data_IF_401657368527
#
_entry.id   IF_401657368527
#
_cell.length_a   1.000
_cell.length_b   1.000
_cell.length_c   1.000
_cell.angle_alpha   90.00
_cell.angle_beta   90.00
_cell.angle_gamma   90.00
#
_symmetry.space_group_name_H-M   'P 1'
#
loop_
_entity.id
_entity.type
_entity.pdbx_description
1 polymer ?
#
# COMPACT_ATOMS: atom_id res chain seq x y z
N UNK A 1 6.87 22.86 9.60
CA UNK A 1 5.42 22.63 10.56
C UNK A 1 5.85 22.86 12.06
N UNK A 2 6.81 21.92 12.57
CA UNK A 2 7.44 21.79 13.63
C UNK A 2 8.32 23.54 14.68
N UNK A 3 8.24 23.82 13.91
CA UNK A 3 9.47 25.13 14.39
C UNK A 3 8.23 26.34 14.67
N UNK A 4 7.43 26.20 13.92
CA UNK A 4 5.58 27.18 14.64
C UNK A 4 5.23 26.41 15.65
N UNK A 5 4.97 25.21 15.90
CA UNK A 5 4.10 24.31 16.56
C UNK A 5 4.58 22.87 17.06
N UNK A 6 5.80 23.22 17.89
CA UNK A 6 6.80 22.46 18.47
C UNK A 6 5.89 21.00 19.27
N UNK A 7 6.49 20.07 18.71
CA UNK A 7 5.96 18.32 18.70
C UNK A 7 4.49 18.01 19.04
N UNK A 8 3.52 19.10 17.89
CA UNK A 8 1.91 18.30 17.46
C UNK A 8 2.03 18.15 16.45
N UNK A 9 2.91 18.72 15.18
CA UNK A 9 2.53 18.15 14.06
C UNK A 9 3.04 16.69 13.45
N UNK A 10 4.18 16.46 14.20
CA UNK A 10 5.26 14.98 13.98
C UNK A 10 4.84 14.11 15.57
N UNK A 11 4.33 12.84 15.15
CA UNK A 11 3.98 11.94 16.06
C UNK A 11 5.37 11.56 17.28
N UNK A 12 5.23 11.48 18.59
CA UNK A 12 6.71 11.45 19.24
C UNK A 12 6.84 10.14 20.02
N UNK A 13 7.79 9.58 20.09
CA UNK A 13 7.67 8.21 20.85
C UNK A 13 7.54 9.16 23.18
N UNK A 14 7.50 7.89 23.75
CA UNK A 14 7.07 8.37 25.10
C UNK A 14 8.39 8.96 25.65
N UNK A 15 9.76 8.95 24.91
CA UNK A 15 11.34 9.78 25.44
C UNK A 15 11.09 11.33 24.87
N UNK A 16 10.15 11.57 23.80
CA UNK A 16 9.85 12.53 23.22
C UNK A 16 10.66 12.50 21.98
N UNK A 17 11.11 12.03 21.88
CA UNK A 17 11.83 11.33 19.88
C UNK A 17 10.78 11.50 19.02
N UNK A 18 10.89 11.97 18.36
CA UNK A 18 10.41 11.82 16.26
C UNK A 18 9.88 10.27 16.30
N UNK A 19 8.98 10.06 16.46
CA UNK A 19 8.60 8.45 15.56
C UNK A 19 9.00 8.17 14.40
N UNK A 20 9.32 7.16 13.76
CA UNK A 20 9.68 7.20 12.60
C UNK A 20 9.80 6.03 11.89
N UNK A 21 7.91 6.22 11.74
CA UNK A 21 7.17 4.89 10.88
C UNK A 21 7.28 5.35 9.45
N UNK A 22 7.91 6.66 9.07
CA UNK A 22 8.04 7.05 7.45
C UNK A 22 9.39 5.89 7.03
N UNK A 23 10.63 5.43 7.62
CA UNK A 23 11.62 5.62 7.69
C UNK A 23 12.27 6.84 7.61
N UNK A 24 11.78 8.22 7.24
CA UNK A 24 12.11 9.34 6.77
C UNK A 24 12.67 10.35 7.99
N UNK A 25 12.83 9.92 9.23
CA UNK A 25 13.34 10.51 10.30
C UNK A 25 12.23 10.50 11.29
N UNK A 26 11.00 11.23 10.59
CA UNK A 26 9.34 11.38 11.32
C UNK A 26 8.08 10.42 11.07
N UNK A 27 6.92 10.97 11.42
CA UNK A 27 5.85 10.44 11.04
C UNK A 27 4.94 11.60 11.38
N UNK A 28 3.85 11.95 10.45
CA UNK A 28 2.98 12.89 10.90
C UNK A 28 1.79 12.06 11.67
N UNK A 29 1.42 12.93 12.46
CA UNK A 29 0.17 12.87 13.85
C UNK A 29 -1.41 13.03 13.17
N UNK A 30 -0.89 12.33 12.27
CA UNK A 30 -2.79 12.69 11.68
C UNK A 30 -3.76 12.55 12.53
N UNK A 31 -3.92 11.93 13.86
CA UNK A 31 -4.92 11.83 14.43
C UNK A 31 -4.56 12.87 15.49
N UNK A 32 -4.15 13.70 15.15
CA UNK A 32 -4.06 15.22 15.92
C UNK A 32 -5.24 16.25 15.27
N UNK A 33 -6.86 17.19 15.47
CA UNK A 33 -7.10 18.01 15.11
C UNK A 33 -6.91 18.75 14.02
N UNK A 34 -5.82 19.55 14.31
CA UNK A 34 -5.07 20.47 13.13
C UNK A 34 -4.24 19.94 12.09
N UNK A 35 -3.93 18.86 12.66
CA UNK A 35 -2.83 17.89 11.24
C UNK A 35 -3.71 17.03 10.43
N UNK A 36 -5.29 16.76 11.08
CA UNK A 36 -6.07 16.08 10.05
C UNK A 36 -7.05 17.00 9.35
N UNK A 37 -7.37 18.54 9.94
CA UNK A 37 -8.05 19.49 9.23
C UNK A 37 -6.76 19.96 8.06
N UNK A 38 -5.76 20.13 8.27
CA UNK A 38 -4.73 20.08 7.19
C UNK A 38 -4.59 19.36 6.01
N UNK A 39 -4.30 17.91 6.79
CA UNK A 39 -4.64 16.91 5.22
C UNK A 39 -6.28 17.00 4.65
N UNK A 40 -6.66 16.94 5.23
CA UNK A 40 -8.16 16.98 4.81
C UNK A 40 -8.66 18.41 3.51
N UNK A 41 -8.10 19.85 4.18
CA UNK A 41 -8.10 20.51 3.55
C UNK A 41 -7.32 20.25 2.10
N UNK A 42 -6.20 20.19 2.57
CA UNK A 42 -5.32 20.28 1.00
C UNK A 42 -5.83 19.09 -0.16
N UNK A 43 -6.39 17.86 0.28
CA UNK A 43 -7.30 17.09 -0.78
C UNK A 43 -8.09 17.97 -0.77
N UNK A 44 -9.04 18.53 -0.52
CA UNK A 44 -10.19 19.08 -0.67
C UNK A 44 -9.74 20.60 -1.66
N UNK A 45 -8.68 21.09 -1.70
CA UNK A 45 -8.44 22.26 -2.83
C UNK A 45 -7.66 21.49 -3.56
N UNK A 46 -6.67 20.35 -3.84
CA UNK A 46 -6.59 19.83 -5.38
C UNK A 46 -8.05 19.59 -6.24
N UNK A 47 -9.06 18.87 -5.10
CA UNK A 47 -10.24 18.60 -5.67
C UNK A 47 -10.98 19.20 -6.67
N UNK A 48 -11.15 20.67 -5.95
CA UNK A 48 -12.03 21.37 -6.09
C UNK A 48 -11.47 22.45 -7.53
N UNK A 49 -10.12 23.01 -7.06
CA UNK A 49 -9.45 24.12 -7.67
C UNK A 49 -8.46 23.53 -9.12
N UNK A 50 -7.98 21.83 -9.10
CA UNK A 50 -7.52 21.36 -10.00
C UNK A 50 -8.64 20.49 -10.64
N UNK A 51 -9.51 20.12 -10.11
CA UNK A 51 -10.09 18.59 -10.68
C UNK A 51 -9.77 17.29 -10.69
N UNK A 52 -8.77 17.05 -9.54
CA UNK A 52 -8.37 15.68 -9.04
C UNK A 52 -9.13 14.58 -9.08
N UNK A 53 -9.06 13.41 -10.09
CA UNK A 53 -9.95 12.65 -9.69
C UNK A 53 -9.79 11.40 -8.66
N UNK A 54 -8.49 11.39 -7.96
CA UNK A 54 -8.58 10.51 -7.14
C UNK A 54 -7.07 11.10 -6.28
N UNK A 55 -6.70 10.26 -5.08
CA UNK A 55 -5.48 10.52 -4.26
C UNK A 55 -4.81 9.00 -4.01
N UNK A 56 -3.46 9.26 -4.09
CA UNK A 56 -2.78 7.86 -3.33
C UNK A 56 -1.74 8.27 -2.49
N UNK A 57 -1.97 7.64 -1.21
CA UNK A 57 -1.49 8.20 0.05
C UNK A 57 -0.15 7.24 -0.01
N UNK A 58 0.91 8.09 0.36
CA UNK A 58 2.30 7.02 0.48
C UNK A 58 2.40 6.83 1.68
N UNK A 59 2.72 5.53 2.37
CA UNK A 59 2.68 4.83 3.89
C UNK A 59 1.86 5.40 4.48
N UNK A 60 0.26 5.02 3.89
CA UNK A 60 -0.79 5.32 4.26
C UNK A 60 -1.13 4.66 5.81
N UNK A 61 -0.48 3.68 6.27
CA UNK A 61 -0.87 3.19 7.31
C UNK A 61 -0.06 3.98 8.71
N UNK A 62 0.72 4.72 8.49
CA UNK A 62 1.44 5.77 9.37
C UNK A 62 -0.02 7.01 9.44
N UNK A 63 -0.76 6.73 9.32
CA UNK A 63 -2.76 7.81 9.40
C UNK A 63 -3.44 6.21 9.68
N UNK A 64 -4.06 7.66 10.72
CA UNK A 64 -5.03 6.76 11.86
C UNK A 64 -6.41 6.61 10.37
N UNK A 65 -6.98 5.52 11.27
CA UNK A 65 -8.41 5.05 10.11
C UNK A 65 -9.47 6.62 10.32
N UNK A 66 -9.36 7.15 11.67
CA UNK A 66 -10.49 8.18 11.02
C UNK A 66 -9.99 9.34 10.53
N UNK A 67 -9.37 10.00 10.39
CA UNK A 67 -8.67 10.84 9.31
C UNK A 67 -8.89 10.11 8.06
N UNK A 68 -8.52 9.25 7.65
CA UNK A 68 -8.86 8.40 6.23
C UNK A 68 -10.14 8.71 5.83
N UNK A 69 -10.85 8.08 6.87
CA UNK A 69 -12.72 7.98 6.78
C UNK A 69 -13.14 9.21 6.36
N UNK A 70 -13.06 9.99 7.67
CA UNK A 70 -13.22 11.58 7.15
C UNK A 70 -12.75 12.50 5.76
N UNK A 71 -11.40 11.93 5.77
CA UNK A 71 -11.02 12.61 4.47
C UNK A 71 -11.90 12.08 3.32
N UNK A 72 -12.50 10.91 3.29
CA UNK A 72 -13.08 10.05 2.32
C UNK A 72 -14.27 10.57 1.85
N UNK A 73 -15.06 10.94 3.28
CA UNK A 73 -16.25 11.28 3.31
C UNK A 73 -16.49 13.14 2.55
N UNK A 74 -15.60 13.80 3.22
CA UNK A 74 -15.46 15.13 2.74
C UNK A 74 -14.80 15.10 0.98
N UNK A 75 -14.39 14.45 0.80
CA UNK A 75 -14.37 13.94 -0.95
C UNK A 75 -15.49 13.58 -1.46
N UNK A 76 -16.26 12.63 -0.73
CA UNK A 76 -17.05 11.88 -1.69
C UNK A 76 -18.64 13.28 -1.73
N UNK A 77 -18.34 14.73 -1.04
CA UNK A 77 -19.21 15.32 -0.87
C UNK A 77 -18.84 16.36 -2.48
N UNK A 78 -17.97 16.75 -2.62
CA UNK A 78 -17.03 17.02 -3.55
C UNK A 78 -17.85 16.23 -5.06
N UNK A 79 -17.12 15.31 -5.36
CA UNK A 79 -17.51 14.08 -6.30
C UNK A 79 -17.33 12.58 -5.98
N UNK A 80 -18.63 11.82 -6.30
CA UNK A 80 -18.99 10.35 -5.81
C UNK A 80 -17.68 9.60 -6.10
N UNK A 81 -17.19 10.25 -7.52
CA UNK A 81 -16.29 9.29 -8.43
C UNK A 81 -15.02 9.26 -7.60
N UNK A 82 -14.45 10.48 -6.84
CA UNK A 82 -12.98 10.46 -6.57
C UNK A 82 -12.44 9.42 -5.83
N UNK A 83 -11.54 8.66 -6.89
CA UNK A 83 -10.82 7.40 -5.79
C UNK A 83 -9.77 7.86 -4.89
N UNK A 84 -10.18 6.97 -3.45
CA UNK A 84 -8.87 7.28 -2.73
C UNK A 84 -8.15 5.99 -2.05
N UNK A 85 -6.61 5.57 -2.57
CA UNK A 85 -6.45 4.55 -2.06
C UNK A 85 -4.92 4.80 -1.66
N UNK A 86 -3.71 3.75 -1.00
CA UNK A 86 -2.77 4.01 -0.43
C UNK A 86 -2.01 3.27 -0.26
N UNK A 87 -0.64 2.78 0.18
CA UNK A 87 0.36 1.92 0.65
C UNK A 87 -0.51 1.28 2.14
N UNK A 88 -1.05 0.30 2.39
CA UNK A 88 -1.22 -0.19 3.96
C UNK A 88 -0.72 -0.73 4.54
N UNK A 89 0.96 -0.04 4.35
CA UNK A 89 1.73 -0.51 5.83
C UNK A 89 2.54 1.23 6.16
N UNK A 90 3.59 0.22 7.32
CA UNK A 90 4.22 1.67 7.57
C UNK A 90 5.92 0.65 7.20
N UNK A 91 6.91 2.14 7.13
CA UNK A 91 8.44 1.34 7.27
C UNK A 91 9.08 1.33 8.08
N UNK A 92 8.56 1.43 9.38
CA UNK A 92 9.14 1.08 10.83
C UNK A 92 7.84 0.77 11.89
N UNK A 93 7.89 0.70 13.40
CA UNK A 93 6.88 0.48 14.13
C UNK A 93 6.62 2.39 14.30
N UNK A 94 5.31 2.58 14.53
CA UNK A 94 4.44 3.43 15.18
C UNK A 94 4.11 3.60 16.62
N UNK A 95 4.35 4.17 17.47
CA UNK A 95 3.35 4.25 18.36
C UNK A 95 1.42 4.84 18.17
N UNK A 96 1.31 4.74 17.69
CA UNK A 96 0.24 4.82 16.61
C UNK A 96 -0.09 3.20 17.30
N UNK A 97 -1.86 3.07 18.08
CA UNK A 97 -2.20 2.00 18.08
C UNK A 97 -2.61 1.27 17.03
N UNK A 98 -1.77 -0.59 16.70
CA UNK A 98 -2.29 -0.56 15.19
C UNK A 98 -3.79 -1.07 15.30
N UNK A 99 -4.73 -1.00 15.71
CA UNK A 99 -6.35 -1.04 15.19
C UNK A 99 -6.46 0.46 15.25
N UNK A 100 -5.61 1.11 15.38
CA UNK A 100 -6.07 2.90 14.69
C UNK A 100 -5.43 3.10 13.72
N UNK A 101 -4.86 2.52 13.06
CA UNK A 101 -3.69 2.37 11.69
C UNK A 101 -4.51 2.13 10.50
N UNK A 102 -4.39 3.25 9.63
CA UNK A 102 -4.69 2.74 7.99
C UNK A 102 -4.23 1.55 7.44
N UNK A 103 -3.71 0.50 8.02
CA UNK A 103 -3.03 -0.85 7.10
C UNK A 103 -3.78 -1.50 6.87
N UNK A 104 -3.57 -2.32 5.69
CA UNK A 104 -4.22 -3.39 5.21
C UNK A 104 -4.61 -4.29 6.30
N UNK A 105 -4.56 -4.70 7.08
CA UNK A 105 -5.37 -5.14 8.30
C UNK A 105 -6.09 -4.50 8.03
N UNK A 106 -6.52 -3.62 8.33
CA UNK A 106 -7.65 -2.45 8.84
C UNK A 106 -8.54 -2.54 7.98
N UNK A 107 -8.25 -2.52 6.56
CA UNK A 107 -8.96 -1.88 5.27
C UNK A 107 -10.57 -2.23 5.27
N UNK A 108 -10.93 -3.37 5.90
CA UNK A 108 -12.48 -3.77 6.51
C UNK A 108 -13.05 -2.04 7.07
N UNK A 109 -12.26 -1.44 8.01
CA UNK A 109 -12.93 -0.09 8.72
C UNK A 109 -12.68 1.30 7.68
N UNK A 110 -12.01 0.77 6.57
CA UNK A 110 -11.99 1.95 5.87
C UNK A 110 -13.25 1.61 4.39
N UNK A 111 -14.21 2.26 4.67
CA UNK A 111 -15.41 2.48 3.65
C UNK A 111 -14.55 2.99 1.92
N UNK A 112 -14.77 2.53 1.01
CA UNK A 112 -14.54 3.08 0.26
C UNK A 112 -13.12 3.65 -0.40
N UNK A 113 -11.94 2.81 0.62
CA UNK A 113 -10.71 3.16 0.43
C UNK A 113 -9.90 1.82 0.13
N UNK A 114 -9.14 1.98 -0.80
CA UNK A 114 -8.31 1.32 -1.29
C UNK A 114 -7.12 1.02 -0.91
N UNK A 115 -6.23 -0.47 -0.88
CA UNK A 115 -4.61 -0.29 -0.24
C UNK A 115 -4.16 -1.30 -1.68
N UNK A 116 -2.69 -1.14 -1.67
CA UNK A 116 -2.19 -1.67 -2.57
C UNK A 116 -1.89 -3.55 -2.28
N UNK A 117 -1.82 -4.14 -2.99
CA UNK A 117 -1.72 -5.70 -2.65
C UNK A 117 -0.25 -6.12 -3.10
N UNK A 118 0.56 -6.22 -2.02
CA UNK A 118 1.87 -6.67 -1.87
C UNK A 118 2.26 -7.61 -2.17
N UNK A 119 1.10 -8.72 -2.06
CA UNK A 119 1.13 -10.23 -2.20
C UNK A 119 1.34 -10.21 -3.51
N UNK A 120 0.61 -9.75 -4.46
CA UNK A 120 0.00 -10.25 -5.35
C UNK A 120 1.21 -9.70 -6.37
N UNK A 121 2.33 -7.95 -6.12
CA UNK A 121 3.45 -7.72 -6.42
C UNK A 121 4.03 -8.96 -5.89
N UNK A 122 4.64 -9.29 -5.42
CA UNK A 122 6.00 -9.92 -4.44
C UNK A 122 5.63 -11.45 -5.53
N UNK A 123 4.39 -11.70 -5.01
CA UNK A 123 3.64 -13.29 -5.48
C UNK A 123 4.00 -13.40 -6.95
N UNK A 124 4.01 -11.80 -7.88
CA UNK A 124 4.28 -12.24 -9.39
C UNK A 124 5.51 -11.96 -9.81
N UNK A 125 6.07 -10.96 -9.36
CA UNK A 125 7.72 -10.84 -10.05
C UNK A 125 8.77 -11.42 -9.22
N UNK A 126 8.28 -11.54 -8.11
CA UNK A 126 9.05 -12.09 -6.87
C UNK A 126 9.59 -11.09 -5.93
N UNK A 127 9.87 -11.16 -4.53
CA UNK A 127 10.22 -10.02 -3.62
C UNK A 127 11.13 -9.16 -3.99
N UNK A 128 10.37 -7.69 -3.52
CA UNK A 128 11.18 -6.51 -3.72
C UNK A 128 12.46 -6.23 -2.82
N UNK A 129 12.49 -6.98 -1.77
CA UNK A 129 13.94 -6.69 -1.42
C UNK A 129 14.96 -8.06 -1.10
N UNK A 130 14.50 -9.12 -2.64
CA UNK A 130 15.40 -9.52 -2.83
C UNK A 130 14.80 -9.69 -4.18
N UNK A 131 16.19 -8.91 -4.84
CA UNK A 131 16.42 -8.40 -6.44
C UNK A 131 16.45 -9.75 -7.03
N UNK A 132 17.42 -11.16 -6.90
CA UNK A 132 17.30 -11.70 -7.24
C UNK A 132 16.29 -13.26 -7.10
N UNK A 133 15.50 -12.71 -6.31
CA UNK A 133 14.40 -13.95 -6.05
C UNK A 133 13.32 -14.04 -6.90
N UNK A 134 12.98 -15.08 -7.97
CA UNK A 134 11.90 -15.46 -9.26
C UNK A 134 10.37 -15.31 -8.31
N UNK A 135 9.94 -14.84 -9.00
CA UNK A 135 8.39 -14.84 -8.66
C UNK A 135 7.52 -15.74 -9.20
N UNK A 136 6.06 -15.89 -9.42
CA UNK A 136 4.95 -16.58 -10.35
C UNK A 136 5.83 -16.13 -11.92
N UNK A 137 5.61 -15.19 -12.28
CA UNK A 137 6.27 -14.59 -13.89
C UNK A 137 7.74 -15.11 -14.23
N UNK A 138 8.44 -15.26 -12.87
CA UNK A 138 9.66 -15.97 -13.80
C UNK A 138 10.04 -17.18 -12.73
N UNK A 139 9.17 -18.23 -12.73
CA UNK A 139 9.26 -19.84 -13.02
C UNK A 139 9.27 -20.57 -11.29
N UNK A 140 8.87 -19.78 -10.83
CA UNK A 140 8.78 -20.13 -9.12
C UNK A 140 7.16 -20.30 -8.92
N UNK A 141 6.82 -20.76 -9.83
CA UNK A 141 5.48 -21.26 -9.78
C UNK A 141 4.32 -21.82 -8.53
N UNK A 142 5.44 -22.94 -7.53
CA UNK A 142 5.33 -23.34 -6.46
C UNK A 142 5.28 -22.41 -5.15
N UNK A 143 5.76 -21.67 -5.19
CA UNK A 143 6.93 -21.06 -4.29
C UNK A 143 5.58 -19.69 -4.21
N UNK A 144 4.97 -19.29 -5.22
CA UNK A 144 4.14 -17.55 -5.56
C UNK A 144 2.46 -18.42 -6.20
N UNK A 145 2.48 -19.51 -5.77
CA UNK A 145 0.39 -19.63 -6.60
C UNK A 145 -0.35 -19.23 -5.71
N UNK A 146 -0.37 -19.44 -4.55
CA UNK A 146 -1.40 -18.60 -3.29
C UNK A 146 -1.21 -16.92 -3.25
N UNK A 147 -0.14 -16.25 -3.26
CA UNK A 147 -0.36 -14.73 -3.50
C UNK A 147 -0.71 -14.37 -4.83
N UNK A 148 -0.61 -15.08 -5.95
CA UNK A 148 -1.40 -14.82 -7.17
C UNK A 148 -2.67 -15.14 -7.16
N UNK A 149 -3.12 -16.38 -6.53
CA UNK A 149 -4.56 -16.40 -6.47
C UNK A 149 -4.99 -15.60 -5.37
N UNK A 150 -4.41 -15.23 -4.33
CA UNK A 150 -5.63 -13.90 -3.67
C UNK A 150 -5.64 -12.91 -4.29
N UNK A 151 -4.62 -12.07 -5.42
CA UNK A 151 -4.59 -11.18 -5.97
C UNK A 151 -6.06 -11.05 -6.97
N UNK A 152 -5.86 -12.33 -7.92
CA UNK A 152 -7.49 -12.58 -8.48
C UNK A 152 -8.61 -12.32 -7.68
N UNK A 153 -8.55 -13.03 -6.58
CA UNK A 153 -9.90 -12.49 -5.81
C UNK A 153 -9.81 -11.52 -4.93
N UNK A 154 -9.08 -10.90 -5.50
CA UNK A 154 -9.08 -9.44 -4.77
C UNK A 154 -8.93 -9.23 -3.44
N UNK A 155 -8.36 -10.15 -2.71
CA UNK A 155 -7.76 -9.87 -0.67
C UNK A 155 -8.93 -10.33 -0.27
N UNK A 156 -10.06 -11.04 -1.33
CA UNK A 156 -11.57 -11.61 -0.36
C UNK A 156 -11.23 -13.07 -0.16
N UNK A 157 -12.76 -13.57 1.09
CA UNK A 157 -12.35 -14.60 1.42
C UNK A 157 -12.56 -15.28 0.39
N UNK A 158 -11.81 -16.44 0.08
CA UNK A 158 -11.80 -17.66 -1.15
C UNK A 158 -11.47 -18.98 -0.91
N UNK A 159 -12.44 -19.98 -1.00
CA UNK A 159 -11.91 -21.06 -0.49
C UNK A 159 -10.99 -22.11 -0.91
N UNK A 160 -10.32 -21.44 -2.31
CA UNK A 160 -9.57 -21.80 -3.15
C UNK A 160 -8.25 -21.63 -3.07
N UNK A 161 -8.39 -20.40 -2.05
CA UNK A 161 -6.73 -19.59 -1.40
C UNK A 161 -6.18 -20.70 -0.27
N UNK A 162 -5.41 -20.93 -0.07
CA UNK A 162 -4.64 -21.35 1.04
C UNK A 162 -3.85 -20.02 1.55
N UNK A 163 -4.30 -19.43 2.74
CA UNK A 163 -3.77 -18.55 3.38
C UNK A 163 -2.42 -18.94 4.09
N UNK A 164 -2.11 -20.13 4.56
CA UNK A 164 -1.06 -20.55 4.75
C UNK A 164 0.24 -20.12 3.84
N UNK A 165 0.08 -20.24 2.62
CA UNK A 165 0.95 -20.10 1.32
C UNK A 165 0.69 -18.62 1.20
N UNK A 166 0.72 -17.64 1.99
CA UNK A 166 0.87 -16.22 1.23
C UNK A 166 2.14 -15.73 2.35
N UNK A 167 2.59 -14.57 1.44
CA UNK A 167 4.01 -13.96 1.82
C UNK A 167 4.13 -12.90 3.10
N UNK A 168 2.78 -11.98 3.30
CA UNK A 168 3.10 -11.14 4.25
C UNK A 168 1.80 -11.33 5.15
N UNK A 169 0.55 -12.35 4.76
CA UNK A 169 -0.71 -12.30 5.44
C UNK A 169 -1.03 -13.88 5.39
N UNK A 170 -1.79 -13.87 6.44
CA UNK A 170 -2.84 -15.59 6.62
C UNK A 170 -4.52 -15.67 6.50
N UNK A 171 -4.44 -14.40 6.88
CA UNK A 171 -5.82 -14.36 6.36
C UNK A 171 -6.81 -13.25 5.27
N UNK A 172 -7.73 -13.64 4.46
CA UNK A 172 -8.58 -12.42 4.01
C UNK A 172 -8.79 -10.84 4.73
N UNK A 173 -8.52 -10.10 4.69
CA UNK A 173 -9.12 -8.40 5.01
C UNK A 173 -9.44 -7.42 4.38
N UNK A 174 -9.80 -7.63 2.92
CA UNK A 174 -11.03 -7.04 1.96
C UNK A 174 -12.06 -7.94 2.24
N UNK A 175 -12.65 -6.68 2.20
CA UNK A 175 -14.41 -7.21 2.21
C UNK A 175 -15.16 -7.27 1.38
N UNK A 176 -14.29 -6.39 0.24
CA UNK A 176 -14.76 -6.22 -1.55
C UNK A 176 -13.52 -6.34 -2.17
N UNK A 177 -13.64 -6.86 -3.32
CA UNK A 177 -12.17 -6.47 -4.20
C UNK A 177 -11.68 -5.29 -4.63
N UNK A 178 -12.86 -4.19 -4.38
CA UNK A 178 -12.59 -2.79 -4.54
C UNK A 178 -11.78 -1.78 -3.45
N UNK A 179 -11.26 -3.08 -2.64
CA UNK A 179 -10.15 -2.32 -1.90
C UNK A 179 -9.10 -3.36 -1.67
N UNK A 180 -8.53 -3.47 -2.68
CA UNK A 180 -7.58 -4.38 -3.08
C UNK A 180 -6.87 -3.37 -4.75
N UNK A 181 -5.90 -3.11 -4.35
CA UNK A 181 -4.85 -2.41 -6.07
C UNK A 181 -3.94 -3.44 -6.23
N UNK A 182 -4.13 -4.37 -7.44
CA UNK A 182 -3.30 -5.30 -7.58
C UNK A 182 -2.17 -4.40 -8.59
N UNK A 183 -1.04 -4.57 -8.02
CA UNK A 183 0.10 -3.78 -9.18
C UNK A 183 1.07 -4.63 -9.21
N UNK A 184 2.30 -4.70 -10.17
CA UNK A 184 3.00 -5.25 -10.19
C UNK A 184 4.31 -4.07 -10.38
N UNK A 185 4.38 -3.18 -11.07
CA UNK A 185 5.66 -2.17 -10.86
C UNK A 185 4.67 -0.69 -10.27
N UNK A 186 6.03 0.54 -9.94
CA UNK A 186 5.29 1.80 -8.87
C UNK A 186 6.47 2.30 -9.09
N UNK A 187 6.23 3.34 -8.14
CA UNK A 187 7.73 4.44 -8.04
C UNK A 187 8.76 4.31 -6.90
N UNK A 188 8.39 2.70 -6.54
CA UNK A 188 9.46 2.07 -5.90
C UNK A 188 9.91 0.56 -6.57
N UNK A 189 10.62 0.47 -5.97
CA UNK A 189 11.87 -0.86 -6.71
C UNK A 189 11.67 -0.98 -8.00
N UNK A 190 12.33 -2.22 -8.63
CA UNK A 190 12.62 -2.71 -10.12
C UNK A 190 11.19 -2.68 -11.04
N UNK A 191 11.28 -2.21 -12.52
CA UNK A 191 10.32 -2.14 -13.63
C UNK A 191 10.22 -4.22 -13.10
N UNK A 192 9.06 -4.49 -13.69
CA UNK A 192 8.53 -5.68 -13.74
C UNK A 192 10.30 -6.50 -14.89
N UNK A 193 9.97 -5.61 -15.92
CA UNK A 193 10.97 -6.30 -16.93
C UNK A 193 12.94 -5.79 -16.12
N UNK A 194 12.94 -5.04 -15.43
CA UNK A 194 14.24 -5.20 -14.70
C UNK A 194 14.44 -5.93 -13.66
N UNK A 195 12.96 -6.48 -12.76
CA UNK A 195 13.29 -7.27 -11.69
C UNK A 195 13.24 -8.73 -12.52
N UNK A 196 12.19 -8.96 -13.84
CA UNK A 196 12.93 -10.39 -14.58
C UNK A 196 14.04 -10.35 -14.83
N UNK A 197 14.52 -9.94 -15.68
CA UNK A 197 16.45 -10.00 -15.93
C UNK A 197 17.23 -10.18 -15.09
N UNK A 198 17.13 -9.80 -13.74
CA UNK A 198 17.36 -10.11 -12.43
C UNK A 198 17.46 -11.13 -11.96
N UNK A 199 15.99 -11.79 -11.76
CA UNK A 199 15.82 -13.06 -11.27
C UNK A 199 15.74 -14.17 -12.21
N UNK A 200 15.56 -14.26 -13.32
CA UNK A 200 15.48 -14.92 -14.26
C UNK A 200 16.83 -16.00 -14.22
N UNK A 201 17.86 -16.89 -13.82
CA UNK A 201 18.88 -17.47 -14.17
C UNK A 201 19.20 -17.75 -15.05
N UNK A 202 20.28 -17.21 -15.76
CA UNK A 202 21.07 -17.63 -17.31
C UNK A 202 21.20 -16.80 -17.63
N UNK A 203 21.90 -16.55 -18.86
CA UNK A 203 22.60 -15.90 -20.14
C UNK A 203 21.10 -15.86 -21.46
N UNK A 204 20.23 -15.11 -20.90
CA UNK A 204 18.94 -15.18 -21.52
C UNK A 204 19.40 -13.79 -22.45
N UNK A 205 19.22 -14.08 -23.82
CA UNK A 205 19.35 -12.66 -24.50
C UNK A 205 17.59 -11.86 -24.18
N UNK A 206 17.78 -10.80 -24.47
CA UNK A 206 16.82 -10.01 -24.18
C UNK A 206 15.43 -10.08 -24.61
N UNK A 207 15.52 -11.18 -25.80
CA UNK A 207 14.34 -11.50 -27.06
C UNK A 207 13.51 -12.85 -26.56
N UNK A 208 14.21 -13.24 -25.57
CA UNK A 208 13.90 -14.51 -24.32
C UNK A 208 12.92 -14.29 -23.51
N UNK A 209 12.85 -13.08 -22.84
CA UNK A 209 12.11 -12.35 -21.52
C UNK A 209 10.55 -11.94 -22.27
N UNK A 210 10.70 -11.70 -24.15
CA UNK A 210 9.38 -11.13 -24.21
C UNK A 210 8.29 -12.36 -24.20
N UNK A 211 8.28 -13.70 -23.99
CA UNK A 211 7.48 -14.30 -24.33
C UNK A 211 7.22 -14.49 -22.56
N UNK A 212 7.96 -14.18 -21.57
CA UNK A 212 7.66 -14.04 -19.68
C UNK A 212 6.93 -12.76 -19.73
N UNK A 213 7.52 -11.72 -20.22
CA UNK A 213 6.54 -10.02 -20.28
C UNK A 213 4.85 -10.76 -20.61
N UNK A 214 4.86 -11.05 -21.67
CA UNK A 214 3.19 -12.00 -22.49
C UNK A 214 2.79 -12.44 -21.37
N UNK A 215 3.24 -13.16 -20.16
CA UNK A 215 1.89 -13.92 -19.79
C UNK A 215 1.58 -12.97 -18.59
N UNK A 216 2.30 -11.98 -18.41
CA UNK A 216 1.82 -10.50 -17.04
C UNK A 216 0.73 -9.71 -17.88
#
# INVERSE_FOLDING_TARGET
FDLTVPGYFYRQNAGGSYSNASGCGNETASEREMVRHYIIESVKFWAREYHIDGFRFDLMGIHDIETMNHLRSELLEIDPTIFVYGEGWVAADSPLPFEQRAVKENVGQMEGIGVFNDEFRDGLKGSTFDEQEPGYASGNINGHFEPVKYGIVGGTDHPQVDYGGLLYCNAPYAGAPSQMINFVSCHDGYTLVDKLKLSVQGDHAADELIPIDKLV
#
